data_IF_672745351185
#
_entry.id   IF_672745351185
#
_cell.length_a   1.000
_cell.length_b   1.000
_cell.length_c   1.000
_cell.angle_alpha   90.00
_cell.angle_beta   90.00
_cell.angle_gamma   90.00
#
_symmetry.space_group_name_H-M   'P 1'
#
loop_
_entity.id
_entity.type
_entity.pdbx_description
1 polymer ?
#
# COMPACT_ATOMS: atom_id res chain seq x y z
N UNK A 1 3.11 -35.67 10.70
CA UNK A 1 3.45 -34.19 11.35
C UNK A 1 4.59 -33.70 10.40
N UNK A 2 4.38 -32.43 9.84
CA UNK A 2 5.64 -32.13 8.69
C UNK A 2 5.82 -32.15 7.52
N UNK A 3 5.41 -31.97 6.58
CA UNK A 3 6.07 -31.02 5.69
C UNK A 3 5.24 -30.40 4.68
N UNK A 4 4.56 -29.53 5.03
CA UNK A 4 3.52 -27.90 3.61
C UNK A 4 5.12 -27.16 3.26
N UNK A 5 5.09 -27.93 2.28
CA UNK A 5 6.38 -27.37 1.44
C UNK A 5 5.99 -26.20 0.55
N UNK A 6 5.85 -24.85 0.74
CA UNK A 6 6.19 -23.73 -0.53
C UNK A 6 5.37 -24.21 -1.38
N UNK A 7 3.81 -23.94 -0.91
CA UNK A 7 2.21 -23.55 -1.85
C UNK A 7 2.27 -21.97 -2.46
N UNK A 8 3.18 -21.70 -2.94
CA UNK A 8 2.93 -20.50 -3.41
C UNK A 8 1.48 -19.87 -4.09
N UNK A 9 1.16 -18.69 -4.20
CA UNK A 9 0.18 -17.89 -4.91
C UNK A 9 0.62 -18.52 -6.69
N UNK A 10 1.34 -19.32 -6.68
CA UNK A 10 1.88 -20.06 -7.98
C UNK A 10 0.36 -20.84 -8.73
N UNK A 11 -0.09 -21.44 -7.75
CA UNK A 11 -1.05 -22.33 -8.32
C UNK A 11 -2.03 -21.38 -8.19
N UNK A 12 -2.73 -20.42 -7.76
CA UNK A 12 -3.41 -19.34 -8.16
C UNK A 12 -4.01 -19.27 -9.55
N UNK A 13 -5.08 -19.39 -10.21
CA UNK A 13 -4.93 -18.87 -11.87
C UNK A 13 -5.59 -17.53 -11.81
N UNK A 14 -5.10 -16.95 -12.61
CA UNK A 14 -5.46 -15.38 -12.98
C UNK A 14 -6.64 -15.20 -12.67
N UNK A 15 -7.93 -16.10 -12.48
CA UNK A 15 -9.05 -16.08 -12.09
C UNK A 15 -9.62 -15.76 -10.65
N UNK A 16 -8.24 -16.32 -9.72
CA UNK A 16 -8.61 -16.41 -8.28
C UNK A 16 -7.78 -15.11 -7.52
N UNK A 17 -7.09 -14.18 -8.37
CA UNK A 17 -6.04 -12.89 -8.30
C UNK A 17 -7.26 -12.41 -7.77
N UNK A 18 -7.89 -11.70 -8.95
CA UNK A 18 -8.29 -10.76 -8.81
C UNK A 18 -10.05 -10.69 -7.63
N UNK A 19 -10.64 -11.79 -7.48
CA UNK A 19 -10.97 -11.94 -5.92
C UNK A 19 -10.11 -11.52 -5.04
N UNK A 20 -9.12 -12.28 -4.53
CA UNK A 20 -8.31 -11.86 -3.57
C UNK A 20 -7.83 -10.78 -3.47
N UNK A 21 -7.75 -10.00 -4.75
CA UNK A 21 -7.33 -8.43 -4.51
C UNK A 21 -7.69 -7.55 -4.20
N UNK A 22 -9.13 -7.83 -4.57
CA UNK A 22 -10.66 -7.12 -4.11
C UNK A 22 -10.85 -7.47 -2.64
N UNK A 23 -10.96 -8.15 -2.47
CA UNK A 23 -11.15 -8.77 -0.99
C UNK A 23 -10.19 -8.30 0.33
N UNK A 24 -8.75 -8.33 -0.06
CA UNK A 24 -7.64 -7.64 0.19
C UNK A 24 -7.56 -5.87 0.39
N UNK A 25 -7.98 -5.02 -0.50
CA UNK A 25 -8.37 -4.13 -0.61
C UNK A 25 -9.65 -3.54 -0.10
N UNK A 26 -10.30 -3.89 -0.02
CA UNK A 26 -11.49 -3.77 1.15
C UNK A 26 -11.02 -4.17 2.25
N UNK A 27 -10.49 -4.90 3.06
CA UNK A 27 -9.73 -5.30 4.07
C UNK A 27 -8.95 -3.97 4.73
N UNK A 28 -8.15 -3.72 3.69
CA UNK A 28 -7.28 -2.77 4.02
C UNK A 28 -7.52 -1.08 4.05
N UNK A 29 -8.86 -0.67 3.25
CA UNK A 29 -9.51 -0.01 3.07
C UNK A 29 -10.31 0.46 4.22
N UNK A 30 -10.62 -0.76 4.82
CA UNK A 30 -11.29 -0.31 5.77
C UNK A 30 -10.77 -0.16 6.87
N UNK A 31 -9.59 -0.69 7.72
CA UNK A 31 -8.24 -0.66 7.97
C UNK A 31 -7.86 0.86 8.20
N UNK A 32 -7.48 1.16 7.02
CA UNK A 32 -6.97 2.86 6.82
C UNK A 32 -8.34 3.61 7.08
N UNK A 33 -9.52 3.48 6.58
CA UNK A 33 -10.41 4.24 7.57
C UNK A 33 -11.05 4.66 6.06
N UNK A 34 -11.11 4.27 5.08
CA UNK A 34 -10.86 4.82 3.37
C UNK A 34 -12.36 4.04 3.15
N UNK A 35 -12.98 4.63 1.72
CA UNK A 35 -13.93 3.82 0.63
C UNK A 35 -12.92 3.02 0.05
N UNK A 36 -13.49 1.67 -0.34
CA UNK A 36 -12.17 0.83 -1.34
C UNK A 36 -11.99 1.31 -2.16
N UNK A 37 -10.96 1.47 -3.48
CA UNK A 37 -11.20 2.26 -4.64
C UNK A 37 -11.37 1.14 -5.34
N UNK A 38 -11.98 1.49 -6.54
CA UNK A 38 -11.77 0.42 -7.73
C UNK A 38 -10.68 0.35 -8.34
N UNK A 39 -10.64 -0.77 -8.42
CA UNK A 39 -9.15 -1.38 -9.03
C UNK A 39 -8.98 -1.63 -10.84
N UNK A 40 -8.64 -0.78 -11.94
CA UNK A 40 -8.52 -0.70 -12.75
C UNK A 40 -8.15 -2.23 -13.25
N UNK A 41 -8.41 -2.69 -14.63
CA UNK A 41 -8.07 -4.01 -15.23
C UNK A 41 -6.20 -4.08 -15.46
N UNK A 42 -5.78 -2.52 -15.75
CA UNK A 42 -4.60 -2.25 -15.88
C UNK A 42 -3.63 -2.95 -14.82
N UNK A 43 -4.36 -2.23 -13.52
CA UNK A 43 -3.64 -2.83 -12.19
C UNK A 43 -3.96 -4.20 -12.32
N UNK A 44 -4.92 -4.94 -11.72
CA UNK A 44 -4.76 -6.53 -11.82
C UNK A 44 -4.04 -7.05 -12.93
N UNK A 45 -4.17 -6.52 -14.20
CA UNK A 45 -3.00 -7.21 -15.38
C UNK A 45 -1.76 -6.93 -14.74
N UNK A 46 -1.10 -5.57 -13.86
CA UNK A 46 0.06 -5.72 -13.39
C UNK A 46 0.29 -6.40 -11.96
N UNK A 47 -0.39 -6.61 -11.57
CA UNK A 47 -0.57 -7.38 -10.37
C UNK A 47 -0.48 -8.65 -10.65
N UNK A 48 -1.11 -9.65 -11.68
CA UNK A 48 -1.06 -10.55 -12.06
C UNK A 48 0.07 -10.95 -12.97
N UNK A 49 1.15 -10.10 -13.41
CA UNK A 49 2.77 -10.26 -14.13
C UNK A 49 3.41 -10.86 -13.22
N UNK A 50 3.44 -10.52 -11.79
CA UNK A 50 4.32 -10.70 -10.73
C UNK A 50 4.18 -11.77 -9.77
N UNK A 51 5.41 -12.59 -9.72
CA UNK A 51 5.56 -13.72 -9.33
C UNK A 51 5.62 -13.14 -7.38
N UNK A 52 4.75 -13.34 -6.52
CA UNK A 52 4.74 -13.23 -5.28
C UNK A 52 5.38 -14.35 -3.97
N UNK A 53 6.77 -13.82 -3.78
CA UNK A 53 7.34 -14.75 -2.76
C UNK A 53 7.03 -13.99 -1.55
N UNK A 54 6.11 -14.95 -0.79
CA UNK A 54 5.06 -14.64 0.57
C UNK A 54 3.86 -14.65 0.27
N UNK A 55 3.67 -14.67 -0.91
CA UNK A 55 1.71 -14.75 -1.29
C UNK A 55 1.37 -13.54 -0.90
N UNK A 56 0.45 -13.49 0.33
CA UNK A 56 -0.79 -12.79 0.77
C UNK A 56 0.32 -11.51 1.47
N UNK A 57 1.46 -11.65 2.37
CA UNK A 57 1.88 -10.50 2.62
C UNK A 57 2.04 -9.33 2.33
N UNK A 58 3.10 -9.60 0.72
CA UNK A 58 3.68 -9.14 0.04
C UNK A 58 2.63 -8.19 -0.75
N UNK A 59 1.67 -8.86 -1.24
CA UNK A 59 0.34 -8.39 -1.92
C UNK A 59 -0.12 -7.29 -1.23
N UNK A 60 -0.44 -7.55 0.09
CA UNK A 60 -0.95 -7.24 0.95
C UNK A 60 0.14 -5.32 1.27
N UNK A 61 1.32 -5.47 1.23
CA UNK A 61 2.19 -4.76 1.49
C UNK A 61 2.19 -3.68 0.47
N UNK A 62 1.97 -4.22 -0.66
CA UNK A 62 1.83 -3.34 -2.13
C UNK A 62 0.29 -2.53 -2.30
N UNK A 63 -0.45 -3.80 -2.23
CA UNK A 63 -1.76 -2.90 -1.86
C UNK A 63 -2.14 -1.64 -1.08
N UNK A 64 -1.21 -1.78 0.09
CA UNK A 64 -1.70 -0.99 1.70
C UNK A 64 -0.81 0.64 0.96
N UNK A 65 0.61 0.21 0.68
CA UNK A 65 1.25 1.65 -0.06
C UNK A 65 0.68 2.16 -1.44
N UNK A 66 0.13 1.25 -2.45
CA UNK A 66 -0.79 2.33 -3.52
C UNK A 66 -1.88 2.72 -2.76
N UNK A 67 -1.97 2.58 -1.70
CA UNK A 67 -3.62 3.11 -0.90
C UNK A 67 -3.52 4.00 -0.24
N UNK A 68 -2.10 4.13 0.31
CA UNK A 68 -2.29 5.47 1.03
C UNK A 68 -1.17 6.31 -0.37
N UNK A 69 -0.36 6.03 -0.54
CA UNK A 69 0.57 6.98 -2.15
C UNK A 69 -1.13 7.48 -3.36
N UNK A 70 -1.90 6.56 -3.44
CA UNK A 70 -2.79 7.12 -4.12
C UNK A 70 -3.82 7.80 -3.30
N UNK A 71 -3.86 8.45 -2.24
CA UNK A 71 -4.40 9.28 -1.56
C UNK A 71 -6.27 8.69 -1.03
N UNK A 72 -5.82 7.17 -1.01
CA UNK A 72 -7.21 6.52 -0.61
C UNK A 72 -8.53 6.63 -1.73
N UNK A 73 -8.46 7.07 -2.94
CA UNK A 73 -8.89 7.40 -3.87
C UNK A 73 -8.32 6.50 -5.54
N UNK A 74 -7.59 5.85 -5.38
CA UNK A 74 -6.91 5.44 -6.30
C UNK A 74 -6.55 4.40 -6.15
N UNK A 75 -6.28 3.09 -6.30
CA UNK A 75 -5.18 2.04 -6.48
C UNK A 75 -3.83 2.16 -7.44
N UNK A 76 -2.44 3.15 -7.01
CA UNK A 76 -1.76 3.46 -8.22
C UNK A 76 -0.37 2.75 -7.29
N UNK A 77 -0.27 2.01 -8.34
CA UNK A 77 0.99 0.56 -7.82
C UNK A 77 2.72 1.76 -7.86
N UNK A 78 3.13 1.32 -6.61
CA UNK A 78 4.79 2.18 -6.81
C UNK A 78 5.23 1.72 -8.01
N UNK A 79 5.70 3.07 -8.46
CA UNK A 79 6.57 2.95 -9.90
C UNK A 79 7.52 1.72 -10.37
N UNK A 80 8.35 1.43 -9.41
CA UNK A 80 9.38 -0.06 -9.20
C UNK A 80 8.54 -1.50 -9.38
N UNK A 81 7.42 -1.33 -8.70
CA UNK A 81 6.61 -2.11 -9.38
C UNK A 81 5.89 -2.79 -10.60
N UNK A 82 5.63 -1.35 -11.06
CA UNK A 82 5.24 -0.78 -12.24
C UNK A 82 6.24 -1.03 -13.73
N UNK A 83 7.34 -1.00 -12.99
CA UNK A 83 8.95 -1.03 -14.04
C UNK A 83 9.51 -2.45 -14.23
N UNK A 84 9.18 -3.43 -12.83
CA UNK A 84 9.86 -4.72 -13.12
C UNK A 84 9.04 -5.39 -12.61
N UNK A 85 8.19 -6.52 -13.32
CA UNK A 85 7.46 -7.27 -13.11
C UNK A 85 8.68 -8.44 -12.61
N UNK A 86 8.81 -8.74 -11.57
CA UNK A 86 9.79 -10.09 -11.69
C UNK A 86 9.69 -10.59 -10.21
N UNK A 87 10.17 -11.88 -9.74
CA UNK A 87 10.37 -11.68 -8.17
C UNK A 87 11.35 -11.13 -7.60
N UNK A 88 12.34 -10.89 -8.11
CA UNK A 88 13.45 -9.96 -7.70
C UNK A 88 13.27 -8.64 -7.55
N UNK A 89 12.34 -7.90 -8.71
CA UNK A 89 11.72 -6.92 -8.51
C UNK A 89 10.71 -6.60 -7.23
N UNK A 90 10.17 -7.51 -6.61
CA UNK A 90 9.08 -7.88 -5.55
C UNK A 90 9.94 -7.98 -4.65
N UNK A 91 10.98 -8.62 -4.74
CA UNK A 91 12.17 -8.68 -2.77
C UNK A 91 12.91 -7.56 -2.85
N UNK A 92 13.39 -6.75 -4.07
CA UNK A 92 13.82 -5.78 -4.03
C UNK A 92 12.91 -4.37 -3.62
N UNK A 93 12.08 -4.56 -3.70
CA UNK A 93 10.91 -4.05 -3.22
C UNK A 93 10.48 -3.87 -1.11
N UNK A 94 10.71 -5.19 -1.03
CA UNK A 94 10.51 -5.49 0.79
C UNK A 94 10.91 -4.09 1.62
N UNK A 95 10.24 -4.17 2.70
CA UNK A 95 10.75 -3.67 4.02
C UNK A 95 11.16 -1.79 3.80
N UNK A 96 12.07 -0.98 3.47
CA UNK A 96 12.87 -0.03 3.32
C UNK A 96 11.71 0.38 2.11
N UNK A 97 11.37 0.27 1.03
CA UNK A 97 11.25 1.16 -0.34
C UNK A 97 9.70 1.60 0.10
N UNK A 98 8.91 0.48 0.30
CA UNK A 98 7.66 0.74 0.56
C UNK A 98 7.65 1.46 1.76
N UNK A 99 8.10 1.56 3.03
CA UNK A 99 7.96 2.83 4.06
C UNK A 99 8.47 3.48 3.67
N UNK A 100 9.70 4.02 2.47
CA UNK A 100 10.29 5.16 1.85
C UNK A 100 9.23 5.64 1.04
N UNK A 101 8.57 5.31 0.40
CA UNK A 101 7.31 5.53 0.05
C UNK A 101 5.68 6.16 0.91
N UNK A 102 5.70 5.26 1.73
CA UNK A 102 4.74 6.25 2.37
C UNK A 102 5.22 7.09 3.22
N UNK A 103 6.78 6.89 4.09
CA UNK A 103 6.88 8.01 4.38
C UNK A 103 7.06 9.16 3.74
N UNK A 104 7.27 9.10 1.89
CA UNK A 104 7.64 10.66 1.20
C UNK A 104 6.24 10.72 1.30
N UNK A 105 5.22 9.91 1.28
CA UNK A 105 3.79 10.62 0.86
C UNK A 105 3.34 11.29 2.20
N UNK A 106 3.58 11.09 3.35
CA UNK A 106 3.24 11.20 4.84
C UNK A 106 3.78 12.96 5.04
N UNK A 107 5.19 13.13 4.75
CA UNK A 107 6.10 14.10 4.53
C UNK A 107 5.36 15.43 3.45
N UNK A 108 5.09 14.86 2.56
CA UNK A 108 4.73 15.63 1.45
C UNK A 108 3.11 16.27 1.91
N UNK A 109 2.39 15.67 2.39
CA UNK A 109 1.26 16.00 2.97
C UNK A 109 1.26 16.81 4.15
N UNK A 110 2.55 16.56 5.26
CA UNK A 110 2.74 17.30 6.27
C UNK A 110 3.12 18.57 5.72
N UNK A 111 4.12 19.18 4.72
CA UNK A 111 4.27 19.98 4.05
C UNK A 111 3.07 20.69 3.56
N UNK A 112 2.45 20.33 3.04
CA UNK A 112 1.52 21.10 2.41
C UNK A 112 0.46 21.66 2.96
N UNK A 113 0.28 21.12 4.86
CA UNK A 113 -0.78 21.31 5.78
C UNK A 113 -0.12 22.13 6.60
N UNK A 114 1.40 22.79 6.25
CA UNK A 114 2.25 22.94 7.59
C UNK A 114 2.10 22.41 8.92
N UNK A 115 2.41 21.14 8.98
CA UNK A 115 2.05 20.02 9.76
C UNK A 115 0.52 19.96 10.42
N UNK A 116 -0.44 20.20 9.98
CA UNK A 116 -1.36 20.14 10.57
C UNK A 116 -1.91 18.72 9.78
N UNK A 117 -2.32 17.87 11.18
CA UNK A 117 -3.05 16.57 10.78
C UNK A 117 -4.70 16.63 10.58
N UNK A 118 -5.46 17.21 11.66
CA UNK A 118 -6.92 16.75 11.60
C UNK A 118 -7.58 18.21 10.78
N UNK A 119 -8.50 17.94 10.26
CA UNK A 119 -9.40 18.60 9.76
C UNK A 119 -9.79 18.54 8.34
N UNK A 120 -10.44 18.74 7.79
CA UNK A 120 -11.04 18.76 5.94
C UNK A 120 -9.51 19.29 5.33
N UNK A 121 -8.39 20.10 6.04
CA UNK A 121 -7.10 20.91 5.32
C UNK A 121 -6.18 20.11 6.24
N UNK A 122 -6.42 19.13 7.00
CA UNK A 122 -5.19 18.42 7.58
C UNK A 122 -4.25 17.27 6.65
N UNK A 123 -3.54 16.99 6.65
CA UNK A 123 -2.14 15.98 6.16
C UNK A 123 -3.60 14.37 6.27
N UNK A 124 -4.17 13.78 7.30
CA UNK A 124 -4.55 12.71 7.52
C UNK A 124 -5.96 13.09 6.16
N UNK A 125 -6.56 13.96 6.25
CA UNK A 125 -8.09 14.33 4.96
C UNK A 125 -7.17 14.39 3.63
N UNK A 126 -5.93 15.01 3.18
CA UNK A 126 -5.31 14.90 2.10
C UNK A 126 -5.35 13.37 1.66
N UNK A 127 -4.22 12.40 2.63
CA UNK A 127 -4.20 11.50 2.19
C UNK A 127 -5.15 10.85 2.26
N UNK A 128 -6.31 10.72 2.41
CA UNK A 128 -7.83 10.36 2.83
C UNK A 128 -7.00 9.15 4.08
N UNK A 129 -7.05 9.21 5.26
CA UNK A 129 -6.68 8.61 6.35
C UNK A 129 -7.42 8.94 7.09
N UNK A 130 -7.65 8.04 8.52
CA UNK A 130 -7.95 8.43 9.46
C UNK A 130 -7.34 9.41 10.28
N UNK A 131 -7.23 10.09 11.13
CA UNK A 131 -6.02 10.64 11.90
C UNK A 131 -5.00 10.11 12.72
N UNK A 132 -5.72 8.98 13.13
CA UNK A 132 -5.00 7.76 14.31
C UNK A 132 -4.39 7.10 13.22
N UNK A 133 -4.71 6.75 12.11
CA UNK A 133 -4.00 6.06 11.35
C UNK A 133 -2.49 6.69 10.32
N UNK A 134 -2.70 7.67 10.64
CA UNK A 134 -1.57 8.52 9.99
C UNK A 134 -0.67 8.95 11.40
N UNK A 135 -1.03 9.04 12.21
CA UNK A 135 -0.33 9.18 13.73
C UNK A 135 0.17 8.02 13.87
N UNK A 136 0.04 6.88 13.81
CA UNK A 136 0.33 5.24 13.55
C UNK A 136 1.55 4.74 13.00
N UNK A 137 1.53 5.74 11.56
CA UNK A 137 2.41 5.37 10.45
C UNK A 137 3.11 6.31 10.28
N UNK A 138 3.49 7.85 11.14
CA UNK A 138 3.99 8.34 11.29
C UNK A 138 5.23 8.39 12.89
N UNK A 139 4.58 7.44 13.52
CA UNK A 139 5.84 6.44 14.71
C UNK A 139 6.22 5.76 14.30
N UNK A 140 5.42 4.52 13.60
CA UNK A 140 6.09 3.54 12.73
C UNK A 140 7.28 3.83 11.77
N UNK A 141 7.27 5.11 11.16
CA UNK A 141 8.07 5.21 10.04
C UNK A 141 9.11 6.55 10.40
N UNK A 142 8.70 6.78 12.13
CA UNK A 142 10.18 8.00 12.65
C UNK A 142 10.00 9.20 12.00
N UNK A 143 8.35 9.40 11.51
CA UNK A 143 8.42 10.99 10.62
C UNK A 143 7.74 11.98 12.14
N UNK A 144 8.84 12.91 12.65
CA UNK A 144 8.27 14.04 13.45
C UNK A 144 7.79 15.10 12.29
N UNK A 145 6.83 15.77 13.41
CA UNK A 145 5.68 16.63 12.73
C UNK A 145 6.32 17.81 12.84
N UNK A 146 7.10 18.08 13.67
CA UNK A 146 7.74 19.64 14.36
C UNK A 146 8.37 20.08 13.00
N UNK A 147 9.17 19.50 12.36
CA UNK A 147 9.90 19.70 11.31
C UNK A 147 9.11 20.33 9.83
N UNK A 148 8.10 20.44 10.10
CA UNK A 148 6.75 20.86 9.44
C UNK A 148 5.87 21.87 9.34
N UNK A 149 5.94 22.60 10.99
CA UNK A 149 4.79 23.39 11.68
C UNK A 149 5.55 24.92 11.33
#
# INVERSE_FOLDING_TARGET
>A
MRLLGVGGLLELRRVDLAPLVASLTRELAAKLGIAAPSISRAVLAQLAAHDWPGNVRELMNVLETALIVGGGRTLALPEQLARRPSRRGVEALRGPRFEAAVRDAIEQALRATRGKIYGVDGAAAHLGLKPGTLQSKMRKLGVDRSKFV
#
